data_IF_993664061110
#
_entry.id   IF_993664061110
#
_cell.length_a   1.000
_cell.length_b   1.000
_cell.length_c   1.000
_cell.angle_alpha   90.00
_cell.angle_beta   90.00
_cell.angle_gamma   90.00
#
_symmetry.space_group_name_H-M   'P 1'
#
loop_
_entity.id
_entity.type
_entity.pdbx_description
1 polymer ?
#
# COMPACT_ATOMS: atom_id res chain seq x y z
N UNK A 1 28.65 8.07 12.82
CA UNK A 1 28.04 8.29 11.64
C UNK A 1 26.63 8.51 11.02
N UNK A 2 26.34 9.10 10.69
CA UNK A 2 24.73 9.67 10.64
C UNK A 2 24.42 8.20 9.22
N UNK A 3 23.38 7.88 9.39
CA UNK A 3 22.99 6.75 8.22
C UNK A 3 21.77 7.95 7.17
N UNK A 4 22.54 7.30 5.82
CA UNK A 4 21.80 8.42 4.94
C UNK A 4 20.31 7.44 4.76
N UNK A 5 19.13 8.22 4.55
CA UNK A 5 18.46 8.07 4.14
C UNK A 5 17.66 6.77 3.30
N UNK A 6 17.07 6.43 3.50
CA UNK A 6 16.90 5.01 2.34
C UNK A 6 16.05 6.09 1.08
N UNK A 7 16.54 5.68 -0.21
CA UNK A 7 16.05 5.76 -1.52
C UNK A 7 14.09 5.18 -1.27
N UNK A 8 13.66 5.86 -2.11
CA UNK A 8 12.41 5.19 -2.27
C UNK A 8 11.93 3.86 -3.22
N UNK A 9 13.10 3.81 -3.98
CA UNK A 9 13.42 2.00 -4.12
C UNK A 9 13.98 1.34 -3.53
N UNK A 10 14.70 1.79 -2.51
CA UNK A 10 15.26 0.37 -1.42
C UNK A 10 14.14 0.42 -0.06
N UNK A 11 13.35 1.95 -0.19
CA UNK A 11 11.85 1.70 0.98
C UNK A 11 10.97 0.38 -0.08
N UNK A 12 10.51 0.57 -0.91
CA UNK A 12 9.71 -0.56 -2.32
C UNK A 12 10.49 -1.63 -1.84
N UNK A 13 11.91 -2.22 -2.27
CA UNK A 13 12.63 -3.34 -1.99
C UNK A 13 12.33 -4.13 -0.78
N UNK A 14 12.59 -3.36 -0.13
CA UNK A 14 12.62 -3.51 1.17
C UNK A 14 11.42 -4.13 2.09
N UNK A 15 10.23 -3.10 1.66
CA UNK A 15 8.88 -3.67 1.64
C UNK A 15 8.75 -5.12 1.25
N UNK A 16 9.30 -5.37 0.10
CA UNK A 16 8.39 -6.71 -1.04
C UNK A 16 9.11 -7.71 0.12
N UNK A 17 10.52 -7.56 0.29
CA UNK A 17 11.18 -9.05 0.97
C UNK A 17 10.46 -9.04 2.35
N UNK A 18 10.02 -7.76 3.01
CA UNK A 18 9.58 -8.10 4.60
C UNK A 18 8.24 -8.83 4.39
N UNK A 19 7.98 -7.92 3.35
CA UNK A 19 5.81 -9.05 2.83
C UNK A 19 6.21 -10.96 2.87
N UNK A 20 7.45 -10.75 1.67
CA UNK A 20 7.84 -12.15 1.27
C UNK A 20 8.32 -13.07 2.52
N UNK A 21 9.18 -12.60 3.42
CA UNK A 21 9.85 -13.13 4.71
C UNK A 21 8.36 -13.51 5.61
N UNK A 22 7.57 -12.30 5.62
CA UNK A 22 6.13 -12.61 6.84
C UNK A 22 5.74 -13.70 5.99
N UNK A 23 5.33 -13.76 4.89
CA UNK A 23 4.32 -14.74 4.41
C UNK A 23 4.73 -16.16 4.42
N UNK A 24 6.39 -16.35 4.40
CA UNK A 24 6.58 -17.65 4.75
C UNK A 24 6.97 -18.08 6.13
N UNK A 25 7.10 -17.20 6.72
CA UNK A 25 7.09 -17.96 7.92
C UNK A 25 5.78 -18.52 8.45
N UNK A 26 4.62 -17.53 7.73
CA UNK A 26 3.21 -18.37 8.05
C UNK A 26 2.75 -19.68 7.48
N UNK A 27 3.91 -19.73 6.60
CA UNK A 27 3.87 -21.40 5.39
C UNK A 27 2.96 -20.47 4.77
N UNK A 28 2.88 -19.31 3.80
CA UNK A 28 2.33 -19.20 2.46
C UNK A 28 3.13 -19.21 1.57
N UNK A 29 3.69 -20.24 0.37
CA UNK A 29 4.38 -20.08 -0.36
C UNK A 29 4.26 -18.21 -1.00
N UNK A 30 5.20 -18.23 -1.16
CA UNK A 30 5.40 -16.24 -1.09
C UNK A 30 6.60 -16.38 -2.27
N UNK A 31 7.24 -15.12 -3.32
CA UNK A 31 8.50 -15.06 -3.81
C UNK A 31 7.78 -13.53 -5.07
N UNK A 32 9.07 -12.92 -4.86
CA UNK A 32 8.89 -11.04 -5.76
C UNK A 32 8.59 -11.37 -7.26
N UNK A 33 7.83 -10.37 -7.75
CA UNK A 33 7.55 -10.40 -8.48
C UNK A 33 8.00 -9.50 -9.57
N UNK A 34 8.29 -9.38 -10.73
CA UNK A 34 9.31 -8.76 -11.37
C UNK A 34 9.61 -7.38 -10.71
N UNK A 35 10.03 -6.48 -11.53
CA UNK A 35 11.05 -5.07 -10.89
C UNK A 35 10.12 -3.95 -9.92
N UNK A 36 8.88 -4.47 -9.72
CA UNK A 36 8.82 -2.92 -9.03
C UNK A 36 7.58 -3.55 -8.22
N UNK A 37 7.13 -3.16 -6.96
CA UNK A 37 5.80 -3.41 -5.90
C UNK A 37 5.48 -4.56 -5.31
N UNK A 38 5.43 -5.70 -6.48
CA UNK A 38 4.73 -6.76 -6.20
C UNK A 38 5.12 -7.74 -5.44
N UNK A 39 4.27 -8.83 -5.30
CA UNK A 39 5.01 -10.08 -4.90
C UNK A 39 4.24 -11.24 -5.17
N UNK A 40 4.47 -12.26 -5.13
CA UNK A 40 3.14 -13.49 -5.28
C UNK A 40 2.99 -14.13 -3.89
N UNK A 41 1.42 -14.31 -3.30
CA UNK A 41 1.22 -15.26 -2.43
C UNK A 41 0.39 -16.35 -2.42
N UNK A 42 0.50 -17.50 -2.75
CA UNK A 42 -0.22 -19.07 -2.85
C UNK A 42 -0.20 -18.23 -4.50
N UNK A 43 -2.23 -18.00 -4.78
CA UNK A 43 -2.57 -17.45 -6.04
C UNK A 43 -2.53 -16.16 -6.49
N UNK A 44 -2.31 -15.68 -5.49
CA UNK A 44 -2.48 -14.32 -5.10
C UNK A 44 -1.20 -12.80 -5.82
N UNK A 45 -1.36 -12.40 -6.11
CA UNK A 45 -0.52 -10.98 -6.49
C UNK A 45 -0.72 -10.58 -5.92
N UNK A 46 -0.07 -9.58 -5.07
CA UNK A 46 -0.22 -8.75 -4.01
C UNK A 46 1.23 -7.48 -4.48
N UNK A 47 -0.21 -6.65 -4.62
CA UNK A 47 0.68 -5.35 -4.30
C UNK A 47 1.08 -4.58 -3.25
N UNK A 48 2.52 -4.61 -2.72
CA UNK A 48 3.11 -4.05 -1.47
C UNK A 48 3.54 -2.49 -1.39
N UNK A 49 2.43 -1.89 -0.04
CA UNK A 49 3.08 -0.45 -0.21
C UNK A 49 3.95 -0.57 1.41
N UNK A 50 4.65 0.77 1.37
CA UNK A 50 4.81 0.71 2.78
C UNK A 50 5.00 2.46 3.47
N UNK A 51 4.26 2.54 4.56
CA UNK A 51 3.92 3.54 5.18
C UNK A 51 5.13 4.18 5.43
N UNK A 52 5.44 5.63 5.27
CA UNK A 52 6.24 6.48 5.90
C UNK A 52 5.40 7.31 7.06
N UNK A 53 6.20 7.47 8.25
CA UNK A 53 5.43 8.11 8.88
C UNK A 53 3.66 7.83 9.43
N UNK A 54 3.91 7.11 9.57
CA UNK A 54 1.91 5.97 10.00
C UNK A 54 1.20 6.29 8.78
N UNK A 55 1.82 6.85 7.36
CA UNK A 55 0.82 7.01 6.74
C UNK A 55 1.04 6.43 4.90
N UNK A 56 0.71 5.87 4.15
CA UNK A 56 0.52 5.53 2.51
C UNK A 56 0.27 6.65 1.93
N UNK A 57 1.24 7.15 0.80
CA UNK A 57 1.51 8.24 -0.19
C UNK A 57 0.77 7.29 -1.14
N UNK A 58 -0.68 7.48 -2.27
CA UNK A 58 -0.43 7.45 -3.38
C UNK A 58 -0.20 8.65 -4.45
N UNK A 59 0.67 8.37 -5.29
CA UNK A 59 0.84 9.33 -6.10
C UNK A 59 -0.31 9.84 -6.97
N UNK A 60 -0.48 9.10 -7.49
CA UNK A 60 -1.67 9.31 -9.02
C UNK A 60 -2.63 8.23 -8.34
N UNK A 61 -4.11 8.59 -8.07
CA UNK A 61 -5.22 7.83 -8.05
C UNK A 61 -5.82 7.59 -9.14
N UNK A 62 -5.58 7.73 -10.14
CA UNK A 62 -6.26 7.33 -11.74
C UNK A 62 -5.21 5.70 -12.10
N UNK A 63 -3.79 5.81 -11.63
CA UNK A 63 -3.09 5.32 -11.94
C UNK A 63 -3.21 3.67 -11.06
N UNK A 64 -3.59 4.23 -9.63
CA UNK A 64 -3.60 3.59 -8.82
C UNK A 64 -4.83 2.21 -8.81
N UNK A 65 -5.90 3.23 -9.17
CA UNK A 65 -7.65 2.56 -9.49
C UNK A 65 -7.48 1.79 -10.84
N UNK A 66 -6.85 2.36 -11.84
CA UNK A 66 -6.26 1.03 -13.11
C UNK A 66 -5.04 -0.40 -12.88
N UNK A 67 -4.84 -0.56 -11.31
CA UNK A 67 -3.98 -1.27 -11.13
C UNK A 67 -5.19 -2.95 -11.15
N UNK A 68 -4.83 -4.16 -11.45
CA UNK A 68 -5.08 -5.12 -11.72
C UNK A 68 -4.98 -6.32 -10.56
N UNK A 69 -4.13 -6.27 -9.69
CA UNK A 69 -3.31 -7.16 -8.84
C UNK A 69 -4.92 -7.18 -7.92
N UNK A 70 -4.95 -8.30 -7.31
CA UNK A 70 -6.28 -8.67 -6.78
C UNK A 70 -5.83 -8.27 -5.12
N UNK A 71 -4.74 -8.45 -4.71
CA UNK A 71 -4.56 -8.07 -2.98
C UNK A 71 -3.12 -6.51 -2.95
N UNK A 72 -3.85 -6.31 -1.78
CA UNK A 72 -2.48 -5.42 -1.61
C UNK A 72 -2.10 -5.66 0.04
N UNK A 73 -0.86 -5.72 0.20
CA UNK A 73 -0.05 -5.87 1.48
C UNK A 73 0.51 -4.24 2.01
N UNK A 74 -0.16 -3.83 2.56
CA UNK A 74 0.29 -2.85 3.36
C UNK A 74 0.77 -2.66 4.60
N UNK A 75 2.53 -2.60 4.77
CA UNK A 75 3.17 -2.54 5.16
C UNK A 75 3.48 -1.07 6.69
N UNK A 76 3.05 -1.16 7.75
CA UNK A 76 3.68 -0.07 8.43
C UNK A 76 5.15 -0.21 9.19
N UNK A 77 6.25 0.24 8.67
CA UNK A 77 7.73 0.31 9.92
C UNK A 77 7.76 1.34 10.28
N UNK A 78 6.98 2.72 10.88
CA UNK A 78 7.49 3.78 11.85
C UNK A 78 7.37 3.61 13.14
N UNK A 79 6.37 2.43 13.86
CA UNK A 79 6.68 2.38 15.37
C UNK A 79 6.56 0.85 15.73
N UNK A 80 5.92 0.39 14.71
CA UNK A 80 6.04 -1.35 14.80
C UNK A 80 6.03 -2.08 13.62
N UNK A 81 5.86 -3.36 13.07
CA UNK A 81 6.33 -4.37 12.38
C UNK A 81 4.92 -4.35 11.38
N UNK A 82 3.79 -4.02 11.10
CA UNK A 82 2.18 -4.51 11.15
C UNK A 82 2.16 -4.45 9.56
N UNK A 83 1.37 -5.37 9.32
CA UNK A 83 0.86 -5.82 8.35
C UNK A 83 -0.57 -5.18 7.98
N UNK A 84 -0.85 -4.96 6.80
CA UNK A 84 -2.69 -4.68 6.53
C UNK A 84 -2.64 -5.23 5.54
N UNK A 85 -3.90 -6.44 4.85
CA UNK A 85 -3.75 -7.23 4.21
C UNK A 85 -5.35 -7.01 3.61
N UNK A 86 -5.87 -6.84 2.35
CA UNK A 86 -7.21 -6.55 1.84
C UNK A 86 -7.30 -7.11 0.42
N UNK A 87 -8.24 -7.09 -0.17
CA UNK A 87 -8.57 -7.26 -1.35
C UNK A 87 -8.32 -5.70 -2.40
N UNK A 88 -7.98 -5.89 -3.46
CA UNK A 88 -6.89 -4.71 -3.81
C UNK A 88 -8.23 -3.68 -4.15
N UNK A 89 -9.86 -4.08 -4.71
CA UNK A 89 -10.74 -3.46 -5.35
C UNK A 89 -11.47 -2.89 -4.21
N UNK A 90 -11.51 -3.16 -2.59
CA UNK A 90 -11.89 -2.89 -1.61
C UNK A 90 -10.96 -1.63 -1.25
N UNK A 91 -9.44 -1.86 -1.57
CA UNK A 91 -8.77 -0.54 -1.23
C UNK A 91 -8.55 0.59 -2.49
N UNK A 92 -9.05 0.39 -3.93
CA UNK A 92 -9.36 1.03 -4.44
C UNK A 92 -10.19 1.80 -5.06
N UNK A 93 -11.49 1.18 -4.53
CA UNK A 93 -12.95 1.92 -4.16
C UNK A 93 -12.83 2.78 -3.21
N UNK A 94 -11.97 2.56 -1.94
CA UNK A 94 -12.04 3.37 -0.85
C UNK A 94 -11.29 4.36 -1.18
N UNK A 95 -10.14 3.95 -2.07
CA UNK A 95 -9.07 5.43 -2.08
C UNK A 95 -9.84 6.64 -3.14
N UNK A 96 -10.22 5.87 -4.05
CA UNK A 96 -11.35 6.29 -5.28
C UNK A 96 -12.41 7.55 -4.36
N UNK A 97 -13.34 6.97 -3.20
CA UNK A 97 -14.26 7.51 -2.57
C UNK A 97 -13.31 8.57 -2.21
N UNK A 98 -12.59 8.64 -1.02
CA UNK A 98 -12.26 9.41 -0.08
C UNK A 98 -11.62 10.33 -0.79
N UNK A 99 -11.10 10.13 -2.48
CA UNK A 99 -10.07 11.22 -2.94
C UNK A 99 -11.60 12.38 -3.50
N UNK A 100 -12.59 11.51 -4.39
CA UNK A 100 -13.88 11.87 -4.25
C UNK A 100 -14.27 13.21 -3.40
N UNK A 101 -14.36 12.53 -2.42
CA UNK A 101 -15.12 13.34 -0.88
C UNK A 101 -14.37 14.58 -0.56
N UNK A 102 -12.79 14.48 -0.85
CA UNK A 102 -11.98 15.45 -0.74
C UNK A 102 -12.09 16.21 -1.83
N UNK A 103 -12.31 16.14 -3.08
CA UNK A 103 -12.21 17.61 -4.34
C UNK A 103 -13.72 17.85 -3.94
N UNK A 104 -14.63 17.23 -3.62
CA UNK A 104 -15.94 17.93 -3.41
C UNK A 104 -16.02 18.90 -2.35
N UNK A 105 -15.38 18.48 -0.82
CA UNK A 105 -15.11 19.73 0.44
C UNK A 105 -14.00 20.68 -0.31
N UNK A 106 -13.32 20.69 -1.16
CA UNK A 106 -12.74 21.86 -1.64
C UNK A 106 -13.04 22.60 -2.79
N UNK A 107 -14.34 22.41 -3.67
CA UNK A 107 -15.05 22.76 -4.64
C UNK A 107 -14.46 22.54 -5.67
N UNK A 108 -14.06 21.12 -5.97
CA UNK A 108 -14.14 19.92 -7.08
C UNK A 108 -12.76 20.31 -7.74
N UNK A 109 -11.63 21.06 -6.89
CA UNK A 109 -9.99 21.41 -7.37
C UNK A 109 -8.93 21.50 -6.18
N UNK A 110 -8.01 21.21 -5.97
CA UNK A 110 -7.14 21.31 -5.16
C UNK A 110 -6.96 22.90 -4.56
N UNK A 111 -7.11 23.55 -3.85
CA UNK A 111 -6.64 24.86 -3.98
C UNK A 111 -5.20 25.12 -4.36
N UNK A 112 -4.38 24.60 -4.06
CA UNK A 112 -2.96 24.83 -4.07
C UNK A 112 -2.36 24.18 -5.49
N UNK A 113 -2.62 23.39 -5.55
CA UNK A 113 -2.04 22.17 -6.76
C UNK A 113 -3.25 21.56 -7.55
N UNK A 114 -3.72 22.35 -8.42
CA UNK A 114 -4.50 21.55 -8.97
C UNK A 114 -4.66 19.98 -9.71
N UNK A 115 -3.62 20.12 -10.40
CA UNK A 115 -3.00 19.08 -11.04
C UNK A 115 -2.66 17.91 -9.66
N UNK A 116 -2.62 17.87 -9.04
CA UNK A 116 -1.91 16.90 -8.12
C UNK A 116 -3.19 15.76 -7.48
N UNK A 117 -2.84 14.70 -8.14
CA UNK A 117 -3.54 13.67 -8.25
C UNK A 117 -3.30 12.98 -6.74
N UNK A 118 -2.00 13.19 -5.64
CA UNK A 118 -1.97 12.59 -4.64
C UNK A 118 -2.72 12.26 -3.96
N UNK A 119 -2.98 11.27 -3.22
CA UNK A 119 -3.87 10.70 -2.27
C UNK A 119 -3.19 10.27 -1.18
N UNK A 120 -3.43 10.54 0.30
CA UNK A 120 -3.09 9.72 1.58
C UNK A 120 -3.64 8.50 2.40
N UNK A 121 -3.32 7.72 2.43
CA UNK A 121 -3.99 6.40 2.95
C UNK A 121 -3.41 6.45 4.72
N UNK A 122 -4.18 6.84 5.75
CA UNK A 122 -4.32 6.85 6.85
C UNK A 122 -3.98 5.64 7.79
N UNK A 123 -3.65 5.46 9.08
CA UNK A 123 -3.85 4.20 9.52
C UNK A 123 -5.30 4.23 9.65
N UNK A 124 -6.23 4.75 9.95
CA UNK A 124 -7.39 4.39 10.57
C UNK A 124 -8.37 4.11 9.16
N UNK A 125 -7.79 4.60 8.00
CA UNK A 125 -8.80 3.58 7.35
C UNK A 125 -8.33 1.97 6.95
N UNK A 126 -7.04 1.59 7.38
CA UNK A 126 -6.67 0.48 7.26
C UNK A 126 -6.61 -0.52 8.50
N UNK A 127 -7.02 -0.05 9.58
CA UNK A 127 -6.74 -0.96 10.77
C UNK A 127 -7.64 -2.00 10.99
N UNK A 128 -8.91 -2.09 9.84
CA UNK A 128 -9.49 -3.63 9.86
C UNK A 128 -8.61 -4.28 9.01
N UNK A 129 -7.81 -4.29 8.56
CA UNK A 129 -7.23 -5.34 7.47
C UNK A 129 -5.89 -5.51 8.21
N UNK A 130 -5.58 -5.50 9.76
CA UNK A 130 -4.89 -6.11 10.34
C UNK A 130 -4.24 -7.30 10.55
N UNK A 131 -3.51 -7.72 10.67
CA UNK A 131 -3.03 -9.12 10.49
C UNK A 131 -4.04 -9.92 9.19
N UNK A 132 -4.34 -9.62 8.60
CA UNK A 132 -5.91 -10.19 8.18
C UNK A 132 -4.94 -11.06 6.87
N UNK A 133 -3.74 -11.98 7.03
CA UNK A 133 -3.31 -13.03 6.04
C UNK A 133 -4.22 -14.21 5.64
N UNK A 134 -4.93 -14.07 6.91
CA UNK A 134 -6.34 -15.36 6.45
C UNK A 134 -6.66 -14.74 4.27
N UNK A 135 -6.89 -13.78 3.70
CA UNK A 135 -7.07 -13.03 2.58
C UNK A 135 -5.86 -13.58 1.76
N UNK A 136 -5.15 -14.16 2.36
CA UNK A 136 -3.79 -15.18 1.05
C UNK A 136 -3.55 -17.03 1.23
N UNK A 137 -4.63 -17.23 2.23
CA UNK A 137 -4.89 -18.91 2.38
C UNK A 137 -5.50 -18.89 1.04
#
# INVERSE_FOLDING_TARGET
>A
MSATRPTTAQVHQSGRHLAVAEALLRALPAKLRGAQTYIEVGEHVALVKVATKNAWIIGDVDEFTALTCDRAILINISDTRDFYIVDANQLRAGVRKRHQEFLERVGGTRPRNPDSKNHVIQLEHVNEWRDRWDLLI
#
